data_IF_306587916891
#
_entry.id   IF_306587916891
#
_cell.length_a   1.000
_cell.length_b   1.000
_cell.length_c   1.000
_cell.angle_alpha   90.00
_cell.angle_beta   90.00
_cell.angle_gamma   90.00
#
_symmetry.space_group_name_H-M   'P 1'
#
loop_
_entity.id
_entity.type
_entity.pdbx_description
1 polymer ?
#
# COMPACT_ATOMS: atom_id res chain seq x y z
N UNK A 1 -0.17 32.77 -4.90
CA UNK A 1 0.50 31.44 -3.95
C UNK A 1 1.92 30.91 -3.38
N UNK A 2 2.23 31.36 -2.54
CA UNK A 2 3.62 31.32 -1.90
C UNK A 2 4.13 29.78 -1.89
N UNK A 3 5.60 29.48 -1.46
CA UNK A 3 6.04 28.10 -1.65
C UNK A 3 5.62 27.40 -0.43
N UNK A 4 5.42 28.24 0.74
CA UNK A 4 4.88 27.93 1.69
C UNK A 4 3.17 27.57 1.78
N UNK A 5 2.31 27.62 1.10
CA UNK A 5 1.60 27.85 0.75
C UNK A 5 1.37 26.19 0.16
N UNK A 6 1.74 25.98 -0.99
CA UNK A 6 2.08 24.75 -1.82
C UNK A 6 2.43 23.54 -0.92
N UNK A 7 2.92 24.06 -0.12
CA UNK A 7 3.50 22.95 0.93
C UNK A 7 2.67 22.35 1.81
N UNK A 8 1.53 23.46 2.28
CA UNK A 8 0.78 23.05 3.26
C UNK A 8 -0.57 22.31 2.41
N UNK A 9 -0.27 23.07 0.91
CA UNK A 9 -1.41 21.71 0.58
C UNK A 9 -1.16 20.24 0.20
N UNK A 10 0.04 19.82 -0.37
CA UNK A 10 0.96 18.96 -0.44
C UNK A 10 0.61 17.85 1.29
N UNK A 11 0.86 18.47 2.20
CA UNK A 11 0.74 17.83 3.28
C UNK A 11 -0.69 17.78 3.81
N UNK A 12 -1.20 18.76 3.37
CA UNK A 12 -2.97 17.72 3.52
C UNK A 12 -3.94 17.14 2.97
N UNK A 13 -2.83 16.67 1.21
CA UNK A 13 -3.53 16.00 0.49
C UNK A 13 -2.26 14.49 0.94
N UNK A 14 -1.41 14.38 1.74
CA UNK A 14 -0.83 13.04 2.43
C UNK A 14 -1.78 12.75 3.28
N UNK A 15 -2.59 13.71 4.30
CA UNK A 15 -3.45 13.59 5.23
C UNK A 15 -4.92 12.91 4.41
N UNK A 16 -5.46 13.83 3.60
CA UNK A 16 -6.38 13.50 2.95
C UNK A 16 -6.21 11.49 2.77
N UNK A 17 -5.09 11.35 1.95
CA UNK A 17 -5.11 9.82 1.67
C UNK A 17 -4.87 8.76 2.94
N UNK A 18 -4.22 9.14 4.07
CA UNK A 18 -4.32 8.44 5.00
C UNK A 18 -5.65 8.21 5.63
N UNK A 19 -6.56 9.15 5.75
CA UNK A 19 -7.86 9.14 5.73
C UNK A 19 -8.69 7.96 5.12
N UNK A 20 -8.33 8.00 3.27
CA UNK A 20 -8.92 7.33 2.35
C UNK A 20 -8.72 6.07 2.76
N UNK A 21 -7.14 5.70 2.89
CA UNK A 21 -6.44 4.19 3.43
C UNK A 21 -7.14 3.76 4.81
N UNK A 22 -7.26 4.65 5.80
CA UNK A 22 -7.68 3.96 6.95
C UNK A 22 -9.32 3.28 6.90
N UNK A 23 -10.32 4.36 5.61
CA UNK A 23 -11.57 3.75 5.47
C UNK A 23 -11.59 2.44 4.74
N UNK A 24 -10.79 2.06 4.05
CA UNK A 24 -10.68 1.09 3.18
C UNK A 24 -10.29 -0.26 4.03
N UNK A 25 -9.14 0.34 5.31
CA UNK A 25 -8.91 -0.95 6.08
C UNK A 25 -10.17 -1.40 6.75
N UNK A 26 -10.62 -0.43 7.07
CA UNK A 26 -11.60 -0.84 8.27
C UNK A 26 -13.21 -1.58 7.31
N UNK A 27 -12.95 -1.02 6.19
CA UNK A 27 -14.46 -1.48 5.23
C UNK A 27 -13.44 -2.99 5.14
N UNK A 28 -12.54 -3.03 4.94
CA UNK A 28 -11.80 -4.67 4.34
C UNK A 28 -12.32 -5.45 5.71
N UNK A 29 -11.62 -4.78 6.87
CA UNK A 29 -11.94 -5.58 8.24
C UNK A 29 -13.56 -5.92 8.34
N UNK A 30 -14.98 -4.96 8.06
CA UNK A 30 -16.20 -4.95 8.53
C UNK A 30 -16.47 -6.47 7.85
N UNK A 31 -16.00 -6.51 6.12
CA UNK A 31 -16.29 -6.95 4.87
C UNK A 31 -16.19 -9.01 4.79
N UNK A 32 -15.30 -9.37 5.93
CA UNK A 32 -14.67 -10.31 5.76
C UNK A 32 -14.48 -10.95 6.92
N UNK A 33 -14.68 -12.21 7.46
CA UNK A 33 -14.55 -13.35 8.31
C UNK A 33 -13.32 -13.01 9.38
N UNK A 34 -13.45 -12.85 10.11
CA UNK A 34 -12.16 -13.16 11.29
C UNK A 34 -11.04 -14.04 11.02
N UNK A 35 -11.53 -15.51 10.79
CA UNK A 35 -11.05 -16.65 11.14
C UNK A 35 -10.22 -16.47 9.16
N UNK A 36 -10.23 -16.07 8.29
CA UNK A 36 -10.17 -15.56 7.22
C UNK A 36 -9.20 -14.80 6.74
N UNK A 37 -9.33 -13.70 7.20
CA UNK A 37 -8.42 -12.71 8.03
C UNK A 37 -6.94 -12.91 8.12
N UNK A 38 -7.33 -14.12 9.39
CA UNK A 38 -6.49 -14.94 10.35
C UNK A 38 -5.14 -15.52 9.41
N UNK A 39 -6.10 -16.46 8.07
CA UNK A 39 -5.12 -16.97 7.24
C UNK A 39 -4.41 -16.30 6.58
N UNK A 40 -5.48 -15.32 5.73
CA UNK A 40 -4.71 -14.52 4.86
C UNK A 40 -3.42 -13.63 5.81
N UNK A 41 -3.40 -13.24 6.68
CA UNK A 41 -2.46 -12.52 7.36
C UNK A 41 -1.23 -13.63 7.42
N UNK A 42 -1.28 -14.98 7.50
CA UNK A 42 -0.03 -15.60 7.61
C UNK A 42 0.21 -15.91 5.85
N UNK A 43 0.18 -15.88 5.55
CA UNK A 43 0.98 -16.13 4.09
C UNK A 43 1.03 -14.28 3.70
N UNK A 44 0.53 -13.42 3.80
CA UNK A 44 0.89 -12.03 4.01
C UNK A 44 2.16 -11.43 4.51
N UNK A 45 2.50 -12.07 5.96
CA UNK A 45 3.13 -12.15 6.76
C UNK A 45 4.71 -13.06 6.45
N UNK A 46 4.79 -14.28 5.78
CA UNK A 46 5.74 -15.43 5.11
C UNK A 46 6.38 -14.27 4.17
N UNK A 47 5.25 -13.94 3.17
CA UNK A 47 5.45 -12.56 2.01
C UNK A 47 6.03 -11.67 2.33
N UNK A 48 6.12 -10.80 3.56
CA UNK A 48 6.33 -9.74 4.38
C UNK A 48 8.13 -10.03 4.85
N UNK A 49 8.05 -11.12 5.58
CA UNK A 49 9.23 -11.43 6.04
C UNK A 49 10.30 -11.60 4.80
N UNK A 50 9.79 -12.55 4.12
CA UNK A 50 10.98 -12.83 2.39
C UNK A 50 11.10 -11.60 1.96
N UNK A 51 10.21 -10.25 1.40
CA UNK A 51 10.47 -9.08 0.99
C UNK A 51 11.22 -8.35 2.14
N UNK A 52 11.46 -8.03 3.45
CA UNK A 52 12.04 -7.48 4.52
C UNK A 52 13.62 -8.24 4.09
N UNK A 53 13.63 -8.97 3.59
CA UNK A 53 15.34 -9.79 3.59
C UNK A 53 15.89 -8.95 1.87
N UNK A 54 14.77 -8.63 1.22
CA UNK A 54 15.59 -7.88 0.28
C UNK A 54 15.96 -5.99 0.10
N UNK A 55 14.98 -5.53 0.96
CA UNK A 55 14.45 -4.65 1.65
C UNK A 55 14.76 -4.39 3.22
N UNK A 56 15.81 -4.53 3.92
CA UNK A 56 15.69 -4.27 5.35
C UNK A 56 15.49 -3.08 5.77
N UNK A 57 16.00 -1.53 5.00
CA UNK A 57 15.55 -0.13 5.52
C UNK A 57 14.24 0.71 5.24
N UNK A 58 13.75 -0.38 3.96
CA UNK A 58 12.80 0.08 3.74
C UNK A 58 11.38 0.65 4.78
N UNK A 59 10.90 0.26 5.80
CA UNK A 59 10.35 0.92 6.41
C UNK A 59 10.82 2.28 7.27
N UNK A 60 12.26 2.45 7.19
CA UNK A 60 12.52 3.65 8.20
C UNK A 60 12.35 4.79 6.87
N UNK A 61 12.57 4.12 5.51
CA UNK A 61 12.45 5.39 4.19
C UNK A 61 10.85 5.27 3.89
N UNK A 62 10.02 4.88 3.84
CA UNK A 62 9.05 5.05 4.25
C UNK A 62 8.55 6.24 5.19
N UNK A 63 8.63 5.82 6.65
CA UNK A 63 8.80 7.26 7.80
C UNK A 63 9.07 8.35 6.92
N UNK A 64 10.38 8.40 6.63
CA UNK A 64 10.81 9.95 6.00
C UNK A 64 9.98 10.16 5.12
N UNK A 65 9.78 9.06 4.19
CA UNK A 65 9.17 9.72 3.11
C UNK A 65 7.70 10.73 3.27
N UNK A 66 6.93 10.17 4.24
CA UNK A 66 6.12 10.94 4.79
C UNK A 66 6.25 12.19 5.35
N UNK A 67 7.11 12.88 5.45
CA UNK A 67 7.48 13.91 5.99
C UNK A 67 7.63 15.16 4.87
N UNK A 68 7.75 14.67 3.70
CA UNK A 68 8.04 15.13 2.12
C UNK A 68 6.72 15.54 1.57
N UNK A 69 6.10 16.36 1.36
CA UNK A 69 4.96 17.03 0.82
C UNK A 69 4.76 16.26 -0.49
N UNK A 70 3.51 16.27 -0.48
CA UNK A 70 2.85 15.04 -1.86
C UNK A 70 3.64 13.49 -2.08
N UNK A 71 4.35 13.20 -1.21
CA UNK A 71 4.96 11.93 -1.38
C UNK A 71 3.71 10.71 -1.51
N UNK A 72 3.11 11.06 -0.49
CA UNK A 72 1.72 9.71 0.07
C UNK A 72 1.00 10.21 -0.70
N UNK A 73 0.66 11.31 -0.81
CA UNK A 73 -0.62 11.35 -2.04
C UNK A 73 -0.43 10.55 -3.52
N UNK A 74 1.08 11.31 -4.11
CA UNK A 74 1.20 10.23 -5.49
C UNK A 74 1.70 8.93 -5.25
N UNK A 75 2.36 8.69 -4.03
CA UNK A 75 2.48 6.80 -4.03
C UNK A 75 1.13 6.56 -4.06
N UNK A 76 0.13 6.84 -2.97
CA UNK A 76 -1.02 6.07 -2.93
C UNK A 76 -2.06 6.25 -4.21
N UNK A 77 -1.68 7.49 -4.55
CA UNK A 77 -2.84 7.27 -5.63
C UNK A 77 -2.12 6.26 -7.28
N UNK A 78 -0.78 6.18 -7.26
CA UNK A 78 -0.52 5.23 -8.07
C UNK A 78 -0.53 3.97 -8.13
N UNK A 79 -0.61 3.54 -6.49
CA UNK A 79 -1.33 2.47 -6.27
C UNK A 79 -2.84 1.89 -6.24
N UNK A 80 -3.54 2.84 -5.89
CA UNK A 80 -4.76 2.61 -6.22
C UNK A 80 -5.04 2.55 -7.58
N UNK A 81 -4.45 3.35 -8.53
CA UNK A 81 -4.82 3.06 -9.88
C UNK A 81 -4.00 1.36 -10.31
N UNK A 82 -2.96 1.08 -9.56
CA UNK A 82 -2.53 -0.15 -10.20
C UNK A 82 -3.36 -1.73 -9.67
N UNK A 83 -4.32 -1.51 -8.15
CA UNK A 83 -5.17 -1.57 -8.32
C UNK A 83 -6.50 -1.73 -8.73
N UNK A 84 -7.05 -0.63 -9.34
CA UNK A 84 -7.87 -0.58 -10.26
C UNK A 84 -7.88 -1.52 -11.22
N UNK A 85 -6.49 -0.96 -12.19
CA UNK A 85 -6.04 -2.25 -12.95
C UNK A 85 -6.15 -3.37 -12.80
N UNK A 86 -5.92 -4.15 -11.72
CA UNK A 86 -5.74 -5.31 -11.32
C UNK A 86 -7.06 -5.91 -11.38
N UNK A 87 -8.04 -5.04 -10.48
CA UNK A 87 -9.80 -6.00 -10.74
C UNK A 87 -10.32 -5.76 -11.69
N UNK A 88 -9.93 -4.50 -12.74
CA UNK A 88 -11.02 -4.73 -13.88
C UNK A 88 -10.37 -5.38 -15.19
N UNK A 89 -9.15 -6.51 -14.86
CA UNK A 89 -8.86 -7.95 -15.45
C UNK A 89 -9.19 -8.74 -14.76
N UNK A 90 -9.07 -9.12 -13.33
CA UNK A 90 -9.35 -10.03 -12.53
C UNK A 90 -10.49 -9.82 -12.12
N UNK A 91 -11.53 -10.62 -12.52
CA UNK A 91 -12.86 -10.46 -12.06
C UNK A 91 -12.90 -11.10 -10.84
N UNK A 92 -13.87 -11.20 -10.14
CA UNK A 92 -14.12 -11.82 -8.47
C UNK A 92 -12.72 -11.50 -7.84
N UNK A 93 -11.69 -11.54 -7.92
CA UNK A 93 -10.35 -11.17 -7.06
C UNK A 93 -10.60 -9.87 -5.97
N UNK A 94 -9.85 -10.40 -4.34
CA UNK A 94 -10.50 -9.64 -3.51
C UNK A 94 -9.10 -8.13 -3.57
N UNK A 95 -8.93 -7.88 -2.60
CA UNK A 95 -7.93 -6.72 -2.19
C UNK A 95 -6.47 -7.95 -2.07
N UNK A 96 -6.79 -8.44 -0.62
CA UNK A 96 -6.04 -9.96 -0.05
C UNK A 96 -5.16 -10.46 -1.80
N UNK A 97 -5.99 -10.79 -2.71
CA UNK A 97 -5.27 -11.60 -3.92
C UNK A 97 -4.07 -10.48 -4.77
N UNK A 98 -4.60 -9.03 -4.48
CA UNK A 98 -3.54 -7.62 -5.54
C UNK A 98 -2.39 -7.57 -4.37
N UNK A 99 -2.69 -8.26 -3.06
CA UNK A 99 -1.58 -7.94 -2.11
C UNK A 99 -0.59 -9.08 -2.34
N UNK A 100 -1.27 -10.33 -2.56
CA UNK A 100 -0.43 -11.38 -2.42
C UNK A 100 0.41 -11.35 -3.93
N UNK A 101 0.02 -10.65 -5.09
CA UNK A 101 0.41 -10.87 -6.57
C UNK A 101 1.38 -9.66 -6.30
N UNK A 102 1.48 -8.48 -5.41
CA UNK A 102 2.20 -7.14 -5.72
C UNK A 102 3.41 -7.86 -4.90
N UNK A 103 3.67 -8.31 -3.65
CA UNK A 103 4.48 -9.01 -2.92
C UNK A 103 5.38 -9.99 -3.74
N UNK A 104 4.61 -10.89 -3.99
CA UNK A 104 5.62 -11.76 -4.75
C UNK A 104 6.03 -11.03 -6.01
N UNK A 105 5.39 -10.18 -6.79
CA UNK A 105 6.23 -9.24 -7.93
C UNK A 105 7.45 -9.08 -7.75
N UNK A 106 7.12 -7.84 -6.58
CA UNK A 106 8.18 -7.30 -5.89
C UNK A 106 9.35 -8.36 -5.52
N UNK A 107 9.19 -9.48 -5.12
CA UNK A 107 10.24 -10.19 -4.71
C UNK A 107 10.67 -11.04 -5.99
N UNK A 108 9.93 -11.50 -6.90
CA UNK A 108 10.98 -11.94 -7.96
C UNK A 108 11.79 -10.91 -8.73
N UNK A 109 10.57 -9.47 -8.61
CA UNK A 109 11.83 -8.31 -9.25
C UNK A 109 13.51 -8.35 -8.66
N UNK A 110 13.33 -8.41 -7.59
CA UNK A 110 14.58 -8.32 -6.43
C UNK A 110 15.33 -9.37 -6.83
N UNK A 111 14.92 -10.75 -6.85
CA UNK A 111 15.60 -11.90 -7.11
C UNK A 111 16.21 -12.15 -8.49
N UNK A 112 15.45 -11.39 -9.63
CA UNK A 112 15.78 -11.34 -11.36
C UNK A 112 17.17 -10.02 -11.45
N UNK A 113 17.31 -9.30 -10.28
CA UNK A 113 18.24 -8.54 -10.40
C UNK A 113 19.37 -8.83 -9.45
#
# INVERSE_FOLDING_TARGET
MSYLDICILGWNLNALMFVINLFLAIKVIKATDIDIIHEQTKLLEELKFEFDKYYPNRKIEVSISYFVPFTAFFRMTLRILEMLFFFSKNKNTTMYDFMVYKYSYDIQKAKSK
#
